data_IF_984079788161
#
_entry.id   IF_984079788161
#
_cell.length_a   1.000
_cell.length_b   1.000
_cell.length_c   1.000
_cell.angle_alpha   90.00
_cell.angle_beta   90.00
_cell.angle_gamma   90.00
#
_symmetry.space_group_name_H-M   'P 1'
#
loop_
_entity.id
_entity.type
_entity.pdbx_description
1 polymer ?
#
# COMPACT_ATOMS: atom_id res chain seq x y z
N UNK A 1 -46.64 -22.96 -36.79
CA UNK A 1 -45.92 -22.43 -37.64
C UNK A 1 -45.14 -21.03 -37.13
N UNK A 2 -44.06 -20.98 -37.08
CA UNK A 2 -43.53 -19.52 -36.50
C UNK A 2 -42.23 -19.71 -36.81
N UNK A 3 -41.25 -18.79 -37.60
CA UNK A 3 -40.28 -19.00 -38.92
C UNK A 3 -38.80 -18.94 -38.01
N UNK A 4 -38.10 -19.75 -38.42
CA UNK A 4 -36.66 -19.90 -37.59
C UNK A 4 -36.21 -18.74 -38.57
N UNK A 5 -35.50 -17.47 -38.13
CA UNK A 5 -34.65 -16.59 -38.88
C UNK A 5 -33.41 -17.18 -38.85
N UNK A 6 -32.83 -17.73 -39.37
CA UNK A 6 -31.31 -17.61 -39.76
C UNK A 6 -30.52 -16.85 -40.37
N UNK A 7 -30.29 -16.28 -39.37
CA UNK A 7 -29.24 -15.12 -39.67
C UNK A 7 -27.84 -15.63 -40.24
N UNK A 8 -27.34 -15.46 -41.33
CA UNK A 8 -25.89 -15.93 -41.67
C UNK A 8 -25.35 -14.43 -41.38
N UNK A 9 -23.90 -14.49 -41.05
CA UNK A 9 -23.70 -12.90 -40.97
C UNK A 9 -22.10 -13.55 -41.17
N UNK A 10 -21.82 -13.67 -42.65
CA UNK A 10 -20.59 -13.96 -42.63
C UNK A 10 -20.19 -12.40 -43.17
N UNK A 11 -19.18 -11.90 -42.46
CA UNK A 11 -18.45 -10.30 -42.60
C UNK A 11 -16.91 -10.74 -42.21
N UNK A 12 -16.12 -10.53 -43.91
CA UNK A 12 -14.84 -11.00 -43.63
C UNK A 12 -14.11 -9.67 -43.34
N UNK A 13 -12.98 -9.76 -42.45
CA UNK A 13 -11.42 -8.91 -42.42
C UNK A 13 -12.05 -7.90 -41.41
N UNK A 14 -11.26 -7.94 -40.76
CA UNK A 14 -10.15 -6.70 -40.57
C UNK A 14 -9.19 -7.89 -39.50
N UNK A 15 -8.10 -7.85 -39.13
CA UNK A 15 -6.60 -8.05 -38.76
C UNK A 15 -6.21 -7.51 -37.90
N UNK A 16 -6.29 -7.07 -36.53
CA UNK A 16 -5.46 -6.47 -36.11
C UNK A 16 -5.00 -7.24 -34.54
N UNK A 17 -3.93 -7.51 -34.07
CA UNK A 17 -3.59 -8.26 -32.94
C UNK A 17 -4.27 -8.10 -31.38
N UNK A 18 -4.88 -8.87 -31.08
CA UNK A 18 -5.04 -8.78 -29.29
C UNK A 18 -4.86 -10.43 -28.91
N UNK A 19 -4.28 -10.22 -28.16
CA UNK A 19 -3.87 -11.97 -27.58
C UNK A 19 -5.27 -12.47 -26.71
N UNK A 20 -6.16 -13.42 -27.74
CA UNK A 20 -6.84 -13.90 -27.54
C UNK A 20 -6.65 -14.90 -26.89
N UNK A 21 -6.42 -14.87 -25.45
CA UNK A 21 -5.92 -16.05 -24.47
C UNK A 21 -7.07 -16.87 -24.80
N UNK A 22 -7.39 -17.80 -25.61
CA UNK A 22 -8.64 -18.76 -26.27
C UNK A 22 -7.98 -19.98 -25.07
N UNK A 23 -8.96 -19.65 -24.13
CA UNK A 23 -8.76 -20.63 -22.74
C UNK A 23 -9.54 -22.03 -23.34
N UNK A 24 -9.25 -23.06 -23.68
CA UNK A 24 -9.61 -24.26 -24.04
C UNK A 24 -9.83 -25.32 -23.04
N UNK A 25 -11.35 -24.78 -22.36
CA UNK A 25 -11.64 -25.89 -21.29
C UNK A 25 -12.37 -26.73 -22.06
N UNK A 26 -12.36 -27.93 -21.22
CA UNK A 26 -13.24 -29.12 -21.35
C UNK A 26 -14.74 -28.96 -21.29
N UNK A 27 -15.53 -29.44 -22.06
CA UNK A 27 -16.88 -29.28 -21.70
C UNK A 27 -17.43 -29.67 -20.06
N UNK A 28 -16.80 -30.87 -19.83
CA UNK A 28 -16.70 -30.54 -17.96
C UNK A 28 -16.57 -30.14 -17.36
N UNK A 29 -15.16 -29.99 -17.30
CA UNK A 29 -15.21 -28.17 -16.66
C UNK A 29 -15.83 -27.26 -16.66
N UNK A 30 -16.21 -26.78 -17.89
CA UNK A 30 -17.15 -25.45 -18.34
C UNK A 30 -18.74 -26.05 -17.08
N UNK A 31 -19.03 -26.89 -17.44
CA UNK A 31 -20.40 -26.82 -16.46
C UNK A 31 -19.83 -27.76 -15.20
N UNK A 32 -19.15 -27.91 -14.62
CA UNK A 32 -18.46 -27.78 -13.17
C UNK A 32 -18.17 -25.97 -12.79
N UNK A 33 -17.38 -25.63 -13.76
CA UNK A 33 -17.31 -23.96 -13.42
C UNK A 33 -19.27 -23.17 -13.12
N UNK A 34 -19.74 -23.49 -14.05
CA UNK A 34 -21.49 -22.78 -13.79
C UNK A 34 -22.07 -23.49 -13.21
N UNK A 35 -21.93 -25.14 -12.66
CA UNK A 35 -22.71 -25.31 -11.60
C UNK A 35 -22.43 -24.78 -10.12
N UNK A 36 -20.81 -24.78 -10.39
CA UNK A 36 -19.88 -23.88 -9.09
C UNK A 36 -20.53 -22.53 -9.04
N UNK A 37 -21.07 -21.83 -10.22
CA UNK A 37 -21.00 -20.46 -10.15
C UNK A 37 -22.75 -20.60 -9.65
N UNK A 38 -23.36 -21.24 -10.31
CA UNK A 38 -25.16 -21.45 -10.00
C UNK A 38 -25.57 -21.67 -8.38
N UNK A 39 -24.53 -22.58 -8.19
CA UNK A 39 -24.43 -22.97 -6.17
C UNK A 39 -24.33 -21.84 -5.26
N UNK A 40 -22.87 -21.03 -5.59
CA UNK A 40 -22.62 -20.27 -5.29
C UNK A 40 -23.61 -18.78 -5.39
N UNK A 41 -24.69 -18.40 -6.52
CA UNK A 41 -25.02 -17.40 -6.87
C UNK A 41 -26.39 -17.82 -5.93
N UNK A 42 -27.03 -19.15 -5.52
CA UNK A 42 -28.39 -19.50 -5.36
C UNK A 42 -27.94 -19.31 -3.45
N UNK A 43 -26.90 -19.99 -3.48
CA UNK A 43 -26.61 -19.87 -1.66
C UNK A 43 -27.02 -18.28 -1.16
N UNK A 44 -25.77 -17.33 -1.89
CA UNK A 44 -25.82 -15.84 -1.57
C UNK A 44 -27.33 -15.04 -1.46
N UNK A 45 -27.97 -15.41 -2.74
CA UNK A 45 -29.64 -15.41 -2.78
C UNK A 45 -30.46 -15.89 -1.33
N UNK A 46 -30.16 -17.09 -1.60
CA UNK A 46 -31.10 -17.80 0.24
C UNK A 46 -30.25 -16.96 1.55
N UNK A 47 -29.13 -16.78 1.31
CA UNK A 47 -29.02 -15.75 2.70
C UNK A 47 -29.47 -14.17 2.31
N UNK A 48 -29.35 -13.87 1.81
CA UNK A 48 -30.00 -12.54 1.33
C UNK A 48 -31.38 -12.71 2.14
N UNK A 49 -32.41 -13.88 1.16
CA UNK A 49 -33.84 -13.77 1.75
C UNK A 49 -33.78 -14.17 3.26
N UNK A 50 -33.18 -15.09 3.40
CA UNK A 50 -33.28 -15.46 4.97
C UNK A 50 -33.06 -14.29 6.26
N UNK A 51 -32.10 -13.78 5.67
CA UNK A 51 -31.85 -12.30 6.12
C UNK A 51 -33.34 -11.33 6.19
N UNK A 52 -33.66 -10.72 5.30
CA UNK A 52 -34.65 -10.52 4.72
C UNK A 52 -36.35 -11.12 5.41
N UNK A 53 -36.39 -12.04 5.69
CA UNK A 53 -37.19 -13.16 6.36
C UNK A 53 -36.85 -12.73 7.36
N UNK A 54 -35.61 -12.91 8.42
CA UNK A 54 -35.95 -12.38 9.50
C UNK A 54 -35.93 -11.12 9.90
N UNK A 55 -35.67 -10.39 9.16
CA UNK A 55 -35.83 -8.86 9.66
C UNK A 55 -37.53 -8.77 9.26
N UNK A 56 -38.25 -9.11 8.73
CA UNK A 56 -39.55 -8.72 8.25
C UNK A 56 -40.80 -9.53 9.82
N UNK A 57 -40.19 -11.16 9.98
CA UNK A 57 -40.27 -11.47 11.02
C UNK A 57 -40.42 -11.14 12.83
N UNK A 58 -39.37 -10.22 12.50
CA UNK A 58 -39.04 -9.32 13.98
C UNK A 58 -39.73 -8.23 13.64
N UNK A 59 -40.37 -7.61 12.81
CA UNK A 59 -41.01 -6.53 12.73
C UNK A 59 -42.19 -6.46 12.75
N UNK A 60 -43.07 -8.10 12.82
CA UNK A 60 -44.43 -8.33 12.40
C UNK A 60 -44.83 -8.37 14.01
N UNK A 61 -43.94 -8.58 15.06
CA UNK A 61 -44.41 -8.52 16.49
C UNK A 61 -44.22 -7.45 17.48
N UNK A 62 -43.36 -6.20 16.66
CA UNK A 62 -43.31 -5.16 17.19
C UNK A 62 -44.72 -4.12 17.09
N UNK A 63 -44.89 -3.25 18.33
CA UNK A 63 -45.80 -2.41 18.33
C UNK A 63 -45.42 -1.30 17.74
N UNK A 64 -46.02 -0.04 16.80
CA UNK A 64 -45.75 0.78 15.74
C UNK A 64 -44.42 1.47 15.99
N UNK A 65 -44.66 2.01 17.43
CA UNK A 65 -42.76 2.30 18.09
C UNK A 65 -42.10 2.01 17.96
N UNK A 66 -41.97 0.43 18.49
CA UNK A 66 -40.91 -0.28 18.35
C UNK A 66 -40.41 -0.97 16.92
N UNK A 67 -41.36 -0.92 16.28
CA UNK A 67 -40.88 -1.44 14.67
C UNK A 67 -40.35 0.44 14.07
N UNK A 68 -40.80 0.99 14.51
CA UNK A 68 -39.91 3.11 14.45
C UNK A 68 -38.74 2.50 14.82
N UNK A 69 -38.16 1.98 16.34
CA UNK A 69 -37.28 2.18 16.33
C UNK A 69 -36.13 1.22 15.71
N UNK A 70 -36.56 0.07 15.58
CA UNK A 70 -35.58 -1.04 14.90
C UNK A 70 -35.41 -0.20 13.62
N UNK A 71 -35.95 0.38 12.83
CA UNK A 71 -35.96 1.19 11.33
C UNK A 71 -35.05 2.40 11.58
N UNK A 72 -35.13 2.94 12.30
CA UNK A 72 -34.14 3.91 12.88
C UNK A 72 -32.50 3.73 13.19
N UNK A 73 -32.22 2.72 14.38
CA UNK A 73 -31.45 1.89 14.12
C UNK A 73 -30.87 1.21 13.22
N UNK A 74 -31.21 0.66 12.18
CA UNK A 74 -31.15 -0.11 10.72
C UNK A 74 -30.22 1.13 10.01
N UNK A 75 -31.47 2.22 9.88
CA UNK A 75 -30.87 3.70 9.04
C UNK A 75 -29.65 4.11 9.80
N UNK A 76 -29.37 4.04 11.25
CA UNK A 76 -27.86 4.88 11.61
C UNK A 76 -26.88 3.68 11.57
N UNK A 77 -27.20 2.71 11.35
CA UNK A 77 -26.59 1.76 10.93
C UNK A 77 -25.62 1.50 9.78
N UNK A 78 -26.95 1.37 8.80
CA UNK A 78 -26.42 1.70 7.29
C UNK A 78 -25.28 2.92 7.26
N UNK A 79 -26.10 4.19 7.92
CA UNK A 79 -25.35 5.66 7.72
C UNK A 79 -23.94 5.93 7.88
N UNK A 80 -23.61 5.26 9.54
CA UNK A 80 -22.29 4.88 10.09
C UNK A 80 -21.74 3.91 9.13
N UNK A 81 -21.83 3.12 8.29
CA UNK A 81 -21.38 2.02 7.80
C UNK A 81 -21.22 3.13 6.12
N UNK A 82 -22.13 3.94 5.68
CA UNK A 82 -21.32 4.38 4.52
C UNK A 82 -20.08 5.84 4.70
N UNK A 83 -20.94 6.36 5.84
CA UNK A 83 -19.58 7.31 6.44
C UNK A 83 -18.60 6.76 6.54
N UNK A 84 -18.19 5.64 7.37
CA UNK A 84 -16.87 5.15 7.25
C UNK A 84 -16.59 4.63 5.95
N UNK A 85 -17.33 4.20 4.93
CA UNK A 85 -16.74 3.58 3.53
C UNK A 85 -16.54 5.06 2.93
N UNK A 86 -16.42 6.33 3.34
CA UNK A 86 -16.44 7.55 2.00
C UNK A 86 -15.10 7.72 3.05
N UNK A 87 -14.53 7.78 3.94
CA UNK A 87 -13.86 8.64 4.94
C UNK A 87 -12.67 7.57 4.72
N UNK A 88 -12.61 6.61 4.35
CA UNK A 88 -11.74 5.21 4.10
C UNK A 88 -11.15 5.66 2.74
N UNK A 89 -12.44 6.03 1.45
CA UNK A 89 -12.11 6.20 0.25
C UNK A 89 -11.24 7.28 0.35
N UNK A 90 -11.54 8.51 1.01
CA UNK A 90 -11.02 9.37 1.08
C UNK A 90 -9.62 9.26 1.53
N UNK A 91 -9.63 9.12 2.56
CA UNK A 91 -8.23 8.48 3.50
C UNK A 91 -7.08 7.87 2.34
N UNK A 92 -7.32 6.56 1.53
CA UNK A 92 -6.84 6.35 0.51
C UNK A 92 -6.12 7.31 -0.48
N UNK A 93 -6.67 8.19 -0.65
CA UNK A 93 -6.68 9.37 -1.94
C UNK A 93 -5.45 10.03 -0.76
N UNK A 94 -5.56 10.46 0.06
CA UNK A 94 -4.61 11.28 0.90
C UNK A 94 -3.12 10.15 1.02
N UNK A 95 -3.08 9.03 1.36
CA UNK A 95 -2.36 8.04 1.80
C UNK A 95 -1.45 8.22 0.41
N UNK A 96 -2.02 7.82 -0.96
CA UNK A 96 -1.84 7.72 -1.96
C UNK A 96 -0.54 9.03 -2.52
N UNK A 97 -1.60 10.00 -2.02
CA UNK A 97 -0.84 11.66 -2.18
C UNK A 97 0.33 11.79 -1.12
N UNK A 98 0.32 11.10 -0.29
CA UNK A 98 1.85 11.34 0.46
C UNK A 98 2.82 9.91 0.19
N UNK A 99 2.65 9.34 -1.19
CA UNK A 99 3.50 8.18 -1.27
C UNK A 99 3.23 6.91 -0.19
N UNK A 100 2.19 6.58 0.56
CA UNK A 100 1.39 5.49 1.15
C UNK A 100 1.06 4.51 0.53
N UNK A 101 1.00 3.30 0.95
CA UNK A 101 0.14 2.42 0.13
C UNK A 101 -1.34 2.17 0.51
N UNK A 102 -2.19 2.15 -0.37
CA UNK A 102 -3.15 1.81 0.33
C UNK A 102 -4.08 1.46 1.21
N UNK A 103 -3.24 -0.19 1.57
CA UNK A 103 -3.56 -1.34 2.40
C UNK A 103 -2.91 -0.59 3.66
N UNK A 104 -2.43 0.58 3.87
CA UNK A 104 -2.45 1.11 5.52
C UNK A 104 -3.85 1.84 5.93
N UNK A 105 -4.89 1.95 5.03
CA UNK A 105 -6.05 2.71 5.23
C UNK A 105 -6.86 2.29 6.66
N UNK A 106 -6.65 0.79 6.61
CA UNK A 106 -7.42 0.15 7.94
C UNK A 106 -6.73 0.75 9.24
N UNK A 107 -4.86 0.83 9.13
CA UNK A 107 -4.49 1.16 10.02
C UNK A 107 -4.81 2.59 10.54
N UNK A 108 -5.09 3.84 9.67
CA UNK A 108 -5.28 4.79 10.46
C UNK A 108 -6.45 5.61 10.39
N UNK A 109 -7.87 4.66 9.41
CA UNK A 109 -8.93 4.61 9.51
C UNK A 109 -9.76 4.06 10.78
N UNK A 110 -9.62 4.48 12.24
CA UNK A 110 -9.91 3.53 13.13
C UNK A 110 -11.42 4.39 14.02
N UNK A 111 -11.92 5.53 13.38
CA UNK A 111 -13.03 5.96 13.53
C UNK A 111 -13.44 6.88 12.48
N UNK A 112 -14.61 7.13 12.76
CA UNK A 112 -15.52 8.41 11.78
C UNK A 112 -14.98 9.87 12.03
N UNK A 113 -14.35 9.88 12.87
CA UNK A 113 -13.22 11.04 13.35
C UNK A 113 -12.82 11.60 11.66
N UNK A 114 -12.57 12.58 11.44
CA UNK A 114 -11.51 13.06 10.15
C UNK A 114 -10.70 13.62 11.00
N UNK A 115 -10.39 14.51 12.01
CA UNK A 115 -9.64 15.04 12.74
C UNK A 115 -8.64 14.15 12.84
N UNK A 116 -9.56 12.87 14.03
CA UNK A 116 -8.59 11.80 14.12
C UNK A 116 -7.66 11.07 12.92
N UNK A 117 -8.65 10.86 12.08
CA UNK A 117 -8.11 10.24 11.01
C UNK A 117 -6.74 10.86 10.23
N UNK A 118 -6.74 11.77 10.27
CA UNK A 118 -5.90 12.86 9.90
C UNK A 118 -4.85 13.16 10.59
N UNK A 119 -4.89 12.79 12.03
CA UNK A 119 -3.62 12.95 12.99
C UNK A 119 -3.12 11.70 12.76
N UNK A 120 -3.70 10.21 12.73
CA UNK A 120 -3.00 9.37 12.77
C UNK A 120 -2.18 8.97 11.21
N UNK A 121 -2.59 9.86 9.72
CA UNK A 121 -2.16 9.89 9.01
C UNK A 121 -0.78 10.33 9.00
N UNK A 122 -0.93 11.54 9.78
CA UNK A 122 0.41 12.44 9.70
C UNK A 122 1.40 11.90 10.51
N UNK A 123 0.79 11.01 11.77
CA UNK A 123 1.75 10.44 13.08
C UNK A 123 2.79 8.96 11.77
N UNK A 124 2.21 8.57 11.03
CA UNK A 124 2.49 7.29 10.25
C UNK A 124 3.33 7.98 8.80
N UNK A 125 3.09 8.95 8.52
CA UNK A 125 3.83 9.68 7.81
C UNK A 125 5.40 9.99 7.87
N UNK A 126 4.61 10.66 9.56
CA UNK A 126 6.63 11.01 9.96
C UNK A 126 7.03 9.46 10.42
N UNK A 127 6.52 8.90 10.67
CA UNK A 127 6.76 7.45 11.38
C UNK A 127 8.03 6.90 10.23
N UNK A 128 7.10 6.67 8.94
CA UNK A 128 7.84 6.15 8.22
C UNK A 128 8.79 6.75 7.13
N UNK A 129 8.46 8.34 6.93
CA UNK A 129 9.89 8.77 6.89
C UNK A 129 11.51 8.69 7.50
N UNK A 130 11.26 8.78 8.75
CA UNK A 130 11.57 8.47 9.64
C UNK A 130 12.61 7.24 9.65
N UNK A 131 11.81 6.08 9.45
CA UNK A 131 12.67 4.69 9.68
C UNK A 131 13.03 4.68 7.73
N UNK A 132 12.54 4.62 6.87
CA UNK A 132 13.18 5.21 5.61
C UNK A 132 14.69 5.81 5.78
N UNK A 133 14.62 7.21 6.23
CA UNK A 133 15.95 8.24 6.36
C UNK A 133 17.25 7.06 7.41
N UNK A 134 15.89 6.53 8.39
CA UNK A 134 17.32 5.73 9.47
C UNK A 134 18.02 4.25 8.28
N UNK A 135 16.94 3.81 7.80
CA UNK A 135 16.97 2.74 7.02
C UNK A 135 18.59 3.03 6.01
N UNK A 136 18.41 4.34 5.14
CA UNK A 136 18.85 4.87 4.22
C UNK A 136 20.45 5.12 4.87
N UNK A 137 19.96 5.92 6.01
CA UNK A 137 21.69 6.56 6.68
C UNK A 137 22.93 5.13 6.89
N UNK A 138 21.71 3.94 7.42
CA UNK A 138 22.25 2.64 7.64
C UNK A 138 23.08 2.17 6.29
N UNK A 139 22.31 2.10 5.42
CA UNK A 139 22.73 1.29 3.97
C UNK A 139 23.88 1.99 3.88
N UNK A 140 23.60 3.68 3.69
CA UNK A 140 24.81 4.47 2.80
C UNK A 140 26.50 4.47 3.95
N UNK A 141 26.51 4.14 5.07
CA UNK A 141 27.11 3.80 6.39
C UNK A 141 27.85 2.06 5.86
N UNK A 142 26.84 1.21 5.61
CA UNK A 142 27.07 0.12 5.53
C UNK A 142 27.87 -0.27 4.60
N UNK A 143 27.52 0.33 2.82
CA UNK A 143 27.80 0.01 1.70
C UNK A 143 28.94 1.43 1.38
N UNK A 144 29.38 2.64 1.99
CA UNK A 144 30.41 3.26 2.56
C UNK A 144 31.35 1.90 2.92
N UNK A 145 32.53 2.15 2.24
CA UNK A 145 33.77 1.27 2.95
C UNK A 145 33.85 1.86 4.36
N UNK A 146 34.30 0.48 5.27
CA UNK A 146 34.10 0.15 6.66
C UNK A 146 35.68 1.55 6.22
N UNK A 147 35.02 2.68 6.91
CA UNK A 147 35.59 3.46 7.26
C UNK A 147 35.85 3.32 8.50
N UNK A 148 37.04 3.00 9.01
CA UNK A 148 37.99 3.11 10.00
C UNK A 148 38.72 4.54 10.29
N UNK A 149 37.20 5.34 10.48
CA UNK A 149 37.39 6.29 10.84
C UNK A 149 36.98 6.51 11.92
N UNK A 150 37.75 5.86 13.17
CA UNK A 150 38.59 6.71 13.72
C UNK A 150 40.01 6.77 12.92
N UNK A 151 39.88 7.86 12.55
CA UNK A 151 41.21 8.44 11.44
C UNK A 151 40.60 9.95 11.53
N UNK A 152 40.77 10.61 12.99
CA UNK A 152 41.68 11.65 12.85
C UNK A 152 43.08 11.88 11.78
N UNK A 153 42.72 11.81 10.73
CA UNK A 153 43.87 12.12 9.89
C UNK A 153 43.83 11.39 7.86
N UNK A 154 43.10 11.81 7.29
CA UNK A 154 43.48 12.22 6.08
C UNK A 154 44.55 13.25 6.12
N UNK A 155 45.75 12.38 6.31
CA UNK A 155 47.15 13.34 5.95
C UNK A 155 47.81 12.22 6.62
N UNK A 156 49.56 12.63 6.15
CA UNK A 156 50.52 11.96 6.68
C UNK A 156 50.90 11.20 7.95
N UNK A 157 50.52 9.83 8.37
CA UNK A 157 50.91 9.33 9.32
C UNK A 157 52.32 9.82 10.13
N UNK A 158 52.42 10.07 11.23
CA UNK A 158 53.88 10.21 12.01
C UNK A 158 54.77 9.21 11.41
N UNK A 159 54.78 8.01 10.96
CA UNK A 159 55.82 7.16 11.20
C UNK A 159 55.65 7.03 9.20
N UNK A 160 54.91 7.76 8.85
CA UNK A 160 55.25 7.82 7.07
C UNK A 160 55.86 9.68 6.81
N UNK A 161 55.84 10.53 8.29
CA UNK A 161 56.60 11.21 7.98
C UNK A 161 57.93 11.33 8.14
N UNK A 162 58.28 10.44 9.16
CA UNK A 162 59.49 9.94 9.97
C UNK A 162 60.62 9.11 8.67
N UNK A 163 59.90 8.28 7.27
CA UNK A 163 60.37 7.84 6.44
C UNK A 163 60.43 9.26 5.07
N UNK A 164 59.93 9.98 5.60
CA UNK A 164 59.90 11.04 4.13
C UNK A 164 61.71 11.79 4.14
N UNK A 165 62.06 12.23 2.88
CA UNK A 165 63.30 12.68 2.78
C UNK A 165 63.19 14.04 3.21
N UNK A 166 64.54 14.26 3.42
CA UNK A 166 64.33 16.04 4.22
C UNK A 166 63.79 16.93 3.14
N UNK A 167 63.62 16.78 1.99
CA UNK A 167 63.16 17.58 0.61
C UNK A 167 61.30 17.18 0.80
N UNK A 168 61.02 16.38 0.87
CA UNK A 168 59.63 16.16 0.75
C UNK A 168 58.87 16.65 2.67
N UNK A 169 59.79 16.19 3.45
CA UNK A 169 59.45 17.01 4.47
C UNK A 169 59.68 19.08 4.46
N UNK A 170 60.30 19.22 4.01
CA UNK A 170 60.66 20.86 3.46
C UNK A 170 59.37 21.11 2.59
N UNK A 171 58.88 20.61 1.65
CA UNK A 171 57.72 20.55 0.81
C UNK A 171 56.53 20.45 1.74
N UNK A 172 56.37 19.55 2.71
CA UNK A 172 55.18 19.88 3.45
C UNK A 172 55.31 20.98 4.59
N UNK A 173 56.63 21.51 4.91
CA UNK A 173 56.24 22.80 5.83
C UNK A 173 55.63 23.71 5.05
N UNK A 174 56.30 24.04 3.54
CA UNK A 174 55.98 24.77 2.69
C UNK A 174 54.35 24.86 2.42
N UNK A 175 54.05 23.81 2.11
CA UNK A 175 52.56 23.69 1.44
C UNK A 175 51.35 23.74 2.52
N UNK A 176 52.15 22.63 3.92
CA UNK A 176 51.16 22.80 5.02
C UNK A 176 51.65 22.95 6.32
N UNK A 177 52.37 23.87 6.64
CA UNK A 177 52.55 24.28 8.11
C UNK A 177 52.17 23.64 8.95
N UNK A 178 51.28 23.54 9.51
CA UNK A 178 50.32 23.44 10.71
C UNK A 178 50.37 21.73 10.57
N UNK A 179 49.92 20.91 9.79
CA UNK A 179 50.16 19.59 9.65
C UNK A 179 51.44 18.60 9.45
N UNK A 180 52.33 19.80 9.24
CA UNK A 180 54.08 19.05 9.32
C UNK A 180 53.90 19.60 10.91
N UNK A 181 54.06 20.66 11.63
CA UNK A 181 54.04 20.90 13.45
C UNK A 181 53.34 20.14 14.31
N UNK A 182 52.14 19.31 13.65
CA UNK A 182 51.81 17.94 14.23
C UNK A 182 52.13 17.24 14.23
N UNK A 183 52.66 16.62 13.13
CA UNK A 183 53.64 15.09 12.63
C UNK A 183 55.62 15.47 13.64
N UNK A 184 55.94 16.63 13.49
CA UNK A 184 57.11 16.52 13.95
C UNK A 184 57.14 16.44 15.58
N UNK A 185 56.22 16.82 16.30
CA UNK A 185 55.79 16.93 17.61
C UNK A 185 55.87 15.54 18.24
#
# INVERSE_FOLDING_TARGET
MEDNKNVDVNNKDNKDNKDNDTITITQEELDRKIQQAIYKNSQNEKKKYEKELEKQKSLIGLDEQERLKAEKADLEQQLAEYKLTNIKLDTVKVLEKRGLSADLVDFVCLSTDIDEVQANIEKLDKAFKQAVNDAVAKRVTSTGTKNSNNSNSNGITKEQFKKMSIAEQTQLFNENKELYMQLAK
#
